data_IF_174794814046
#
_entry.id   IF_174794814046
#
_cell.length_a   1.000
_cell.length_b   1.000
_cell.length_c   1.000
_cell.angle_alpha   90.00
_cell.angle_beta   90.00
_cell.angle_gamma   90.00
#
_symmetry.space_group_name_H-M   'P 1'
#
loop_
_entity.id
_entity.type
_entity.pdbx_description
1 polymer ?
#
# COMPACT_ATOMS: atom_id res chain seq x y z
N UNK A 1 -36.77 -26.73 -3.66
CA UNK A 1 -35.63 -25.51 -4.40
C UNK A 1 -35.04 -24.67 -2.88
N UNK A 2 -33.99 -24.06 -3.27
CA UNK A 2 -33.04 -23.21 -2.25
C UNK A 2 -32.83 -22.03 -3.18
N UNK A 3 -32.29 -20.91 -2.14
CA UNK A 3 -31.74 -19.81 -2.39
C UNK A 3 -30.09 -20.02 -2.03
N UNK A 4 -29.17 -20.49 -2.64
CA UNK A 4 -27.76 -20.10 -2.07
C UNK A 4 -27.26 -18.63 -2.64
N UNK A 5 -26.70 -17.68 -0.98
CA UNK A 5 -25.65 -17.14 -2.03
C UNK A 5 -24.76 -16.96 -0.85
N UNK A 6 -23.66 -16.16 -1.50
CA UNK A 6 -22.11 -16.36 -1.16
C UNK A 6 -21.36 -15.00 -1.14
N UNK A 7 -20.36 -14.45 -0.45
CA UNK A 7 -20.35 -13.03 -0.67
C UNK A 7 -18.71 -13.48 0.06
N UNK A 8 -17.35 -12.26 -0.34
CA UNK A 8 -16.13 -12.52 0.68
C UNK A 8 -16.29 -10.97 0.92
N UNK A 9 -15.62 -11.15 2.18
CA UNK A 9 -15.27 -10.35 3.37
C UNK A 9 -14.02 -9.99 3.26
N UNK A 10 -13.15 -8.96 2.87
CA UNK A 10 -10.95 -9.27 3.10
C UNK A 10 -11.22 -8.76 4.61
N UNK A 11 -11.95 -8.30 5.34
CA UNK A 11 -11.58 -8.23 7.07
C UNK A 11 -11.83 -9.50 7.43
N UNK A 12 -12.11 -10.59 7.15
CA UNK A 12 -12.87 -11.92 7.30
C UNK A 12 -12.64 -13.10 6.16
N UNK A 13 -10.85 -13.22 5.68
CA UNK A 13 -10.96 -13.67 4.71
C UNK A 13 -10.87 -15.29 4.97
N UNK A 14 -11.37 -15.64 6.17
CA UNK A 14 -11.23 -17.23 6.25
C UNK A 14 -12.39 -17.57 6.50
N UNK A 15 -13.20 -16.52 7.07
CA UNK A 15 -14.60 -16.79 7.03
C UNK A 15 -15.96 -17.14 5.76
N UNK A 16 -16.30 -18.30 5.22
CA UNK A 16 -17.26 -18.70 4.51
C UNK A 16 -18.69 -17.88 4.59
N UNK A 17 -18.40 -16.73 3.64
CA UNK A 17 -19.51 -15.80 4.21
C UNK A 17 -20.92 -16.45 3.17
N UNK A 18 -21.62 -17.56 3.29
CA UNK A 18 -22.47 -18.41 2.85
C UNK A 18 -23.33 -18.80 3.28
N UNK A 19 -24.79 -18.44 2.69
CA UNK A 19 -26.03 -18.37 3.39
C UNK A 19 -27.44 -19.01 2.58
N UNK A 20 -27.67 -19.74 2.66
CA UNK A 20 -29.06 -20.90 2.33
C UNK A 20 -30.05 -20.63 3.02
N UNK A 21 -31.29 -20.71 2.13
CA UNK A 21 -32.67 -20.87 2.36
C UNK A 21 -33.28 -21.84 1.58
N UNK A 22 -33.80 -23.15 2.50
CA UNK A 22 -34.37 -23.98 1.36
C UNK A 22 -35.91 -23.85 2.35
N UNK A 23 -36.72 -24.44 0.92
CA UNK A 23 -37.80 -24.90 0.57
C UNK A 23 -38.46 -26.40 0.20
N UNK A 24 -39.41 -27.02 1.12
CA UNK A 24 -39.50 -28.39 0.88
C UNK A 24 -40.04 -28.90 -0.57
N UNK A 25 -40.94 -27.80 -1.20
CA UNK A 25 -40.99 -28.19 -2.58
C UNK A 25 -40.68 -28.33 -3.66
N UNK A 26 -41.06 -29.19 -4.44
CA UNK A 26 -40.48 -29.72 -5.40
C UNK A 26 -40.70 -28.58 -6.62
N UNK A 27 -40.17 -28.30 -7.68
CA UNK A 27 -38.70 -29.00 -7.99
C UNK A 27 -37.52 -28.82 -6.78
N UNK A 28 -36.33 -29.29 -6.73
CA UNK A 28 -35.54 -28.92 -5.93
C UNK A 28 -34.48 -28.10 -7.03
N UNK A 29 -34.61 -26.85 -7.34
CA UNK A 29 -33.80 -26.24 -7.99
C UNK A 29 -33.24 -24.98 -7.27
N UNK A 30 -31.80 -24.73 -7.45
CA UNK A 30 -31.29 -23.97 -6.64
C UNK A 30 -30.61 -22.34 -7.68
N UNK A 31 -31.24 -21.42 -6.94
CA UNK A 31 -30.79 -20.09 -7.44
C UNK A 31 -29.37 -19.54 -6.39
N UNK A 32 -28.42 -20.08 -7.06
CA UNK A 32 -26.59 -19.40 -6.77
C UNK A 32 -26.84 -18.32 -7.28
N UNK A 33 -26.06 -17.19 -6.34
CA UNK A 33 -25.91 -15.71 -6.38
C UNK A 33 -24.31 -15.56 -6.02
N UNK A 34 -23.70 -14.68 -6.81
CA UNK A 34 -22.73 -14.10 -6.39
C UNK A 34 -22.20 -12.96 -6.90
N UNK A 35 -21.73 -12.00 -6.33
CA UNK A 35 -21.66 -11.37 -5.24
C UNK A 35 -23.36 -11.74 -4.29
N UNK A 36 -23.06 -12.37 -3.08
CA UNK A 36 -24.33 -11.80 -2.27
C UNK A 36 -24.52 -10.71 -1.77
N UNK A 37 -24.26 -9.78 -1.92
CA UNK A 37 -24.03 -8.61 -0.72
C UNK A 37 -24.04 -8.59 0.19
N UNK A 38 -23.80 -9.27 1.75
CA UNK A 38 -24.01 -9.08 2.72
C UNK A 38 -22.44 -9.37 3.53
N UNK A 39 -22.18 -8.46 4.38
CA UNK A 39 -21.14 -8.38 5.38
C UNK A 39 -21.53 -9.58 7.21
N UNK A 40 -22.86 -9.96 7.13
CA UNK A 40 -23.38 -10.57 8.23
C UNK A 40 -24.54 -11.92 7.62
N UNK A 41 -23.94 -12.93 8.14
CA UNK A 41 -24.85 -13.95 7.99
C UNK A 41 -25.98 -13.88 8.41
N UNK A 42 -26.77 -13.35 9.23
CA UNK A 42 -28.22 -13.29 9.24
C UNK A 42 -28.92 -12.44 8.33
N UNK A 43 -27.76 -11.48 7.91
CA UNK A 43 -28.17 -10.61 6.91
C UNK A 43 -28.43 -11.43 5.62
N UNK A 44 -27.01 -12.89 5.24
CA UNK A 44 -27.19 -13.40 4.15
C UNK A 44 -28.31 -14.13 4.36
N UNK A 45 -28.72 -14.82 5.20
CA UNK A 45 -30.00 -15.94 5.38
C UNK A 45 -31.57 -15.00 5.08
N UNK A 46 -30.89 -13.65 6.05
CA UNK A 46 -32.44 -12.82 5.46
C UNK A 46 -32.98 -12.51 3.89
N UNK A 47 -32.04 -12.36 3.60
CA UNK A 47 -31.56 -11.81 2.05
C UNK A 47 -31.99 -13.42 0.50
N UNK A 48 -31.42 -14.35 1.22
CA UNK A 48 -31.95 -15.84 0.75
C UNK A 48 -33.48 -16.25 0.78
N UNK A 49 -33.86 -15.99 2.54
CA UNK A 49 -35.17 -16.30 2.65
C UNK A 49 -36.01 -15.88 1.54
N UNK A 50 -36.04 -13.97 1.55
CA UNK A 50 -36.64 -12.99 0.91
C UNK A 50 -36.49 -13.21 -0.97
N UNK A 51 -35.83 -14.17 -1.30
CA UNK A 51 -35.01 -14.19 -2.83
C UNK A 51 -36.21 -15.39 -3.10
N UNK A 52 -36.28 -16.59 -2.08
CA UNK A 52 -36.80 -17.68 -2.35
C UNK A 52 -38.84 -17.58 -2.11
N UNK A 53 -38.90 -16.40 -1.37
CA UNK A 53 -40.06 -16.02 -1.51
C UNK A 53 -40.51 -15.38 -2.75
N UNK A 54 -39.33 -14.54 -3.22
CA UNK A 54 -40.08 -13.88 -4.40
C UNK A 54 -40.12 -14.76 -5.74
N UNK A 55 -39.72 -15.76 -5.92
CA UNK A 55 -39.50 -17.10 -6.63
C UNK A 55 -40.97 -17.87 -6.32
N UNK A 56 -41.38 -17.58 -5.43
CA UNK A 56 -42.65 -18.35 -5.25
C UNK A 56 -43.64 -17.46 -4.95
N UNK A 57 -43.79 -16.19 -5.62
CA UNK A 57 -44.75 -15.36 -5.31
C UNK A 57 -46.10 -15.38 -6.27
N UNK A 58 -45.93 -16.21 -6.91
CA UNK A 58 -46.77 -16.84 -8.17
C UNK A 58 -47.37 -18.30 -7.82
N UNK A 59 -47.28 -18.75 -6.95
CA UNK A 59 -47.39 -20.57 -6.64
C UNK A 59 -48.57 -20.74 -6.53
N UNK A 60 -49.05 -19.53 -6.13
CA UNK A 60 -50.81 -19.61 -6.00
C UNK A 60 -51.18 -18.59 -6.36
N UNK A 61 -51.62 -18.58 -7.39
CA UNK A 61 -52.17 -17.40 -8.09
C UNK A 61 -53.29 -17.20 -8.20
N UNK A 62 -54.68 -16.49 -8.29
CA UNK A 62 -56.14 -16.38 -8.86
C UNK A 62 -55.67 -15.63 -9.72
N UNK A 63 -56.78 -15.25 -10.84
CA UNK A 63 -57.25 -14.18 -11.33
C UNK A 63 -58.78 -14.19 -11.64
N UNK A 64 -59.26 -12.86 -11.29
CA UNK A 64 -60.53 -12.71 -11.45
C UNK A 64 -60.98 -11.11 -11.96
N UNK A 65 -61.99 -11.48 -12.36
CA UNK A 65 -63.06 -10.21 -12.86
C UNK A 65 -63.95 -9.47 -12.08
N UNK A 66 -64.65 -8.22 -11.39
CA UNK A 66 -65.13 -7.66 -10.60
C UNK A 66 -65.27 -6.70 -11.48
N UNK A 67 -66.88 -6.00 -11.11
CA UNK A 67 -67.41 -4.50 -10.82
C UNK A 67 -67.22 -4.20 -10.23
N UNK A 68 -66.60 -4.11 -9.10
CA UNK A 68 -65.91 -2.93 -7.68
C UNK A 68 -65.01 -2.45 -7.97
N UNK A 69 -65.53 -1.18 -7.93
CA UNK A 69 -64.62 0.05 -8.32
C UNK A 69 -63.53 -0.05 -7.21
N UNK A 70 -63.37 -0.39 -5.89
CA UNK A 70 -63.02 0.19 -4.50
C UNK A 70 -61.78 -0.48 -4.46
N UNK A 71 -61.76 -2.42 -5.30
CA UNK A 71 -60.69 -3.16 -5.41
C UNK A 71 -59.60 -2.16 -5.94
N UNK A 72 -58.29 -2.28 -4.63
CA UNK A 72 -56.68 -1.93 -4.53
C UNK A 72 -56.12 -3.02 -4.64
N UNK A 73 -54.75 -3.00 -5.47
CA UNK A 73 -53.74 -3.35 -4.86
C UNK A 73 -53.33 -2.83 -3.66
N UNK A 74 -52.66 -4.08 -3.00
CA UNK A 74 -52.26 -4.18 -1.34
C UNK A 74 -53.29 -4.06 -0.65
N UNK A 75 -54.59 -4.51 -1.03
CA UNK A 75 -55.76 -4.83 0.47
C UNK A 75 -56.01 -5.98 0.02
N UNK A 76 -56.77 -6.60 1.17
CA UNK A 76 -57.08 -8.05 1.33
C UNK A 76 -58.66 -7.62 0.89
N UNK A 77 -58.93 -8.89 -0.10
CA UNK A 77 -60.42 -9.32 -0.37
C UNK A 77 -60.57 -10.62 0.09
N UNK A 78 -62.09 -10.42 1.26
CA UNK A 78 -62.38 -11.59 1.79
C UNK A 78 -63.13 -12.45 0.35
N UNK A 79 -62.91 -13.54 0.03
CA UNK A 79 -63.75 -14.00 -1.14
C UNK A 79 -64.77 -14.85 0.17
N UNK A 80 -66.01 -15.11 -0.54
CA UNK A 80 -67.05 -16.07 0.66
C UNK A 80 -68.43 -16.56 -0.70
N UNK A 81 -69.27 -17.50 0.20
CA UNK A 81 -69.65 -18.75 -0.60
C UNK A 81 -69.20 -19.05 -2.01
N UNK A 82 -68.02 -19.05 -2.49
CA UNK A 82 -67.41 -18.99 -3.49
C UNK A 82 -67.84 -21.37 -3.87
N UNK A 83 -68.14 -21.79 -4.78
CA UNK A 83 -68.52 -22.88 -4.54
C UNK A 83 -67.09 -23.87 -4.35
N UNK A 84 -66.34 -23.19 -4.64
CA UNK A 84 -64.39 -23.82 -3.99
C UNK A 84 -64.62 -23.39 -2.75
N UNK A 85 -64.85 -24.75 -2.30
CA UNK A 85 -64.29 -23.95 -0.91
C UNK A 85 -63.28 -23.39 0.09
N UNK A 86 -62.11 -23.83 -0.89
CA UNK A 86 -60.96 -23.59 -0.46
C UNK A 86 -60.30 -22.59 -1.00
N UNK A 87 -61.40 -21.66 -2.01
CA UNK A 87 -61.42 -20.47 -2.16
C UNK A 87 -61.90 -19.42 -0.85
N UNK A 88 -62.35 -19.98 -0.34
CA UNK A 88 -63.42 -18.92 0.64
C UNK A 88 -62.49 -18.58 1.53
N UNK A 89 -61.58 -17.54 1.33
CA UNK A 89 -60.71 -17.19 2.49
C UNK A 89 -60.29 -15.79 2.04
N UNK A 90 -59.24 -15.10 2.70
CA UNK A 90 -58.50 -13.97 2.42
C UNK A 90 -57.23 -14.03 1.84
N UNK A 91 -57.52 -13.22 0.42
CA UNK A 91 -56.75 -12.74 -0.41
C UNK A 91 -56.61 -11.54 -0.66
N UNK A 92 -54.97 -11.36 -1.09
CA UNK A 92 -54.21 -10.07 -0.80
C UNK A 92 -54.20 -10.11 -2.61
N UNK A 93 -54.69 -8.56 -2.79
CA UNK A 93 -54.84 -8.38 -4.36
C UNK A 93 -52.90 -7.77 -4.61
N UNK A 94 -52.89 -8.35 -5.78
CA UNK A 94 -51.79 -8.15 -6.15
C UNK A 94 -51.58 -6.88 -7.74
N UNK A 95 -52.38 -7.23 -8.30
CA UNK A 95 -52.75 -6.03 -9.49
C UNK A 95 -54.14 -6.32 -9.77
N UNK A 96 -54.60 -4.46 -9.69
CA UNK A 96 -55.80 -4.70 -9.85
C UNK A 96 -55.76 -3.63 -11.23
N UNK A 97 -56.74 -4.00 -12.78
CA UNK A 97 -56.62 -3.28 -13.97
C UNK A 97 -58.65 -2.61 -14.17
N UNK A 98 -58.11 -1.44 -13.71
CA UNK A 98 -59.49 -0.81 -13.74
C UNK A 98 -60.06 -0.77 -15.24
N UNK A 99 -60.86 -0.69 -15.82
CA UNK A 99 -61.13 -0.19 -16.62
C UNK A 99 -62.80 0.08 -16.81
N UNK A 100 -63.06 1.71 -17.51
CA UNK A 100 -64.27 2.28 -17.39
C UNK A 100 -64.45 2.84 -19.25
N UNK A 101 -65.85 2.75 -19.41
CA UNK A 101 -65.93 3.30 -20.83
C UNK A 101 -67.29 4.13 -20.76
N UNK A 102 -67.10 5.15 -20.84
CA UNK A 102 -68.47 5.98 -21.11
C UNK A 102 -68.68 6.74 -22.50
N UNK A 103 -69.67 6.28 -23.29
CA UNK A 103 -69.36 6.32 -24.82
C UNK A 103 -70.21 7.79 -25.29
N UNK A 104 -71.06 8.10 -24.08
CA UNK A 104 -71.54 9.37 -24.63
C UNK A 104 -70.70 10.79 -24.41
N UNK A 105 -69.75 10.43 -23.56
CA UNK A 105 -68.56 11.87 -23.91
C UNK A 105 -67.78 11.38 -25.21
N UNK A 106 -67.59 10.13 -25.97
CA UNK A 106 -66.55 9.43 -27.02
C UNK A 106 -67.89 10.73 -28.10
N UNK A 107 -69.11 10.14 -28.24
CA UNK A 107 -70.40 10.50 -28.97
C UNK A 107 -70.21 11.78 -29.63
N UNK A 108 -70.05 12.54 -28.56
CA UNK A 108 -70.16 13.95 -28.47
C UNK A 108 -68.70 14.51 -29.10
N UNK A 109 -67.87 14.47 -29.13
CA UNK A 109 -66.52 14.73 -29.21
C UNK A 109 -66.56 13.78 -31.16
N UNK A 110 -67.13 12.66 -31.16
CA UNK A 110 -67.28 12.28 -32.83
C UNK A 110 -68.07 13.09 -33.96
N UNK A 111 -69.20 13.90 -32.81
CA UNK A 111 -70.15 14.87 -33.49
C UNK A 111 -69.76 15.92 -33.77
N UNK A 112 -68.90 16.56 -33.31
CA UNK A 112 -67.49 18.00 -33.21
C UNK A 112 -66.75 17.71 -34.30
N UNK A 113 -66.17 16.32 -34.76
CA UNK A 113 -65.23 16.07 -35.67
C UNK A 113 -65.63 15.60 -37.06
N UNK A 114 -67.15 15.31 -37.60
CA UNK A 114 -67.80 15.07 -38.46
C UNK A 114 -68.48 16.25 -39.49
N UNK A 115 -67.85 16.88 -39.64
CA UNK A 115 -67.82 18.06 -40.93
C UNK A 115 -67.08 16.83 -42.09
N UNK A 116 -68.28 16.98 -43.19
CA UNK A 116 -68.93 16.26 -44.23
C UNK A 116 -67.91 16.60 -45.56
N UNK A 117 -66.56 16.28 -45.20
CA UNK A 117 -66.12 16.14 -46.56
C UNK A 117 -64.82 15.24 -46.61
N UNK A 118 -64.88 14.21 -47.02
CA UNK A 118 -63.53 13.09 -47.54
C UNK A 118 -62.71 11.94 -47.38
N UNK A 119 -62.79 11.39 -47.93
CA UNK A 119 -61.89 10.07 -48.26
C UNK A 119 -61.00 9.23 -47.32
N UNK A 120 -61.35 8.24 -46.70
CA UNK A 120 -60.49 6.94 -46.31
C UNK A 120 -58.93 7.27 -46.45
N UNK A 121 -58.36 7.29 -45.02
CA UNK A 121 -56.80 6.47 -44.81
C UNK A 121 -57.60 5.76 -43.67
N UNK A 122 -57.15 4.22 -44.04
CA UNK A 122 -57.56 3.29 -42.65
C UNK A 122 -55.99 3.40 -41.96
N UNK A 123 -56.16 3.27 -40.80
CA UNK A 123 -55.31 3.58 -39.55
C UNK A 123 -55.91 2.36 -38.97
N UNK A 124 -54.78 1.43 -38.93
CA UNK A 124 -55.20 -0.24 -38.46
C UNK A 124 -55.41 0.32 -36.67
N UNK A 125 -56.52 0.21 -36.13
CA UNK A 125 -56.64 0.96 -34.29
C UNK A 125 -56.20 -0.92 -34.33
N UNK A 126 -54.91 -0.15 -33.05
CA UNK A 126 -54.97 -1.52 -31.98
C UNK A 126 -56.04 -2.33 -31.83
N UNK A 127 -56.27 -4.02 -31.90
CA UNK A 127 -57.46 -5.07 -31.56
C UNK A 127 -57.59 -4.47 -30.14
N UNK A 128 -58.84 -3.18 -30.21
CA UNK A 128 -59.94 -2.53 -28.52
C UNK A 128 -60.63 -4.41 -28.50
N UNK A 129 -60.80 -4.47 -27.71
CA UNK A 129 -61.54 -5.91 -27.15
C UNK A 129 -63.20 -5.66 -27.29
N UNK A 130 -63.49 -6.51 -28.06
CA UNK A 130 -64.76 -5.99 -28.72
C UNK A 130 -65.89 -6.39 -27.78
N UNK A 131 -65.88 -6.70 -26.43
CA UNK A 131 -66.36 -7.51 -25.25
C UNK A 131 -66.90 -6.13 -24.01
N UNK A 132 -66.29 -4.76 -24.53
CA UNK A 132 -67.06 -4.19 -23.47
C UNK A 132 -67.32 -2.99 -24.30
N UNK A 133 -68.65 -2.63 -24.15
CA UNK A 133 -68.90 -1.26 -24.93
C UNK A 133 -69.56 -0.17 -23.88
N UNK A 134 -69.27 -0.05 -22.43
CA UNK A 134 -70.15 0.25 -21.40
C UNK A 134 -70.06 0.26 -19.97
N UNK A 135 -69.74 0.92 -19.14
CA UNK A 135 -70.13 0.92 -17.92
C UNK A 135 -68.37 0.88 -17.24
N UNK A 136 -67.97 0.05 -16.27
CA UNK A 136 -66.73 -0.53 -15.52
C UNK A 136 -66.70 -1.74 -15.40
N UNK A 137 -65.82 -2.13 -15.22
CA UNK A 137 -64.99 -3.70 -15.06
C UNK A 137 -63.55 -3.88 -14.56
N UNK A 138 -63.66 -4.95 -13.99
CA UNK A 138 -62.05 -4.32 -13.35
C UNK A 138 -61.55 -5.96 -13.59
N UNK A 139 -60.21 -6.70 -13.26
CA UNK A 139 -59.53 -7.35 -13.22
C UNK A 139 -58.43 -7.77 -12.82
N UNK A 140 -58.33 -8.61 -11.64
CA UNK A 140 -57.52 -8.52 -10.66
C UNK A 140 -56.34 -9.63 -10.55
N UNK A 141 -55.48 -9.82 -10.04
CA UNK A 141 -54.67 -10.61 -9.55
C UNK A 141 -54.50 -11.02 -7.98
N UNK A 142 -54.25 -12.20 -7.72
CA UNK A 142 -54.58 -12.23 -5.71
C UNK A 142 -53.89 -13.42 -5.62
N UNK A 143 -53.14 -13.34 -4.55
CA UNK A 143 -52.64 -14.44 -3.84
C UNK A 143 -52.99 -14.67 -2.77
N UNK A 144 -53.02 -15.97 -1.78
CA UNK A 144 -53.74 -16.43 -0.39
C UNK A 144 -52.95 -15.36 0.59
N UNK A 145 -53.43 -15.23 1.58
CA UNK A 145 -52.85 -14.35 2.62
C UNK A 145 -51.42 -15.32 3.43
N UNK A 146 -51.90 -16.50 3.27
CA UNK A 146 -51.01 -17.34 4.21
C UNK A 146 -49.64 -17.38 3.17
N UNK A 147 -49.35 -17.26 2.12
CA UNK A 147 -48.01 -17.38 1.17
C UNK A 147 -47.59 -15.69 1.31
N UNK A 148 -46.55 -15.38 1.72
CA UNK A 148 -46.01 -13.81 1.42
C UNK A 148 -45.62 -13.81 0.15
N UNK A 149 -45.97 -12.76 -0.23
CA UNK A 149 -45.81 -11.79 -1.32
C UNK A 149 -44.60 -10.64 -1.76
N UNK A 150 -44.01 -11.11 -2.83
CA UNK A 150 -42.51 -10.44 -2.85
C UNK A 150 -42.45 -10.07 -4.47
N UNK A 151 -42.76 -8.81 -4.83
CA UNK A 151 -42.69 -8.07 -6.04
C UNK A 151 -41.57 -8.73 -6.79
N UNK A 152 -41.26 -9.15 -8.18
CA UNK A 152 -40.33 -9.47 -9.16
C UNK A 152 -39.68 -7.71 -8.63
N UNK A 153 -38.19 -7.85 -8.76
CA UNK A 153 -36.68 -7.41 -9.36
C UNK A 153 -37.12 -6.71 -10.92
N UNK A 154 -37.92 -5.83 -11.06
CA UNK A 154 -37.91 -5.30 -12.11
C UNK A 154 -36.89 -4.38 -13.01
N UNK A 155 -35.99 -3.58 -12.35
CA UNK A 155 -35.22 -2.54 -12.29
C UNK A 155 -33.36 -3.43 -12.09
N UNK A 156 -33.27 -3.67 -12.74
CA UNK A 156 -31.52 -3.91 -12.87
C UNK A 156 -30.89 -3.52 -11.42
N UNK A 157 -29.82 -4.02 -10.89
CA UNK A 157 -29.02 -2.69 -10.10
C UNK A 157 -28.16 -1.99 -11.25
N UNK A 158 -27.87 -0.82 -10.80
CA UNK A 158 -26.85 -0.38 -11.91
C UNK A 158 -25.55 -0.60 -11.55
N UNK A 159 -25.11 -0.78 -12.99
CA UNK A 159 -23.19 -1.23 -13.09
C UNK A 159 -22.53 -0.45 -14.06
N UNK A 160 -21.34 0.15 -13.67
CA UNK A 160 -20.36 0.64 -13.88
C UNK A 160 -19.71 -0.52 -14.61
N UNK A 161 -19.53 0.39 -16.04
CA UNK A 161 -18.87 -0.89 -17.10
C UNK A 161 -17.26 -1.13 -17.74
N UNK A 162 -16.90 -0.11 -16.57
CA UNK A 162 -15.64 0.44 -17.60
C UNK A 162 -14.76 0.59 -15.85
N UNK A 163 -13.54 1.30 -16.16
CA UNK A 163 -12.39 1.94 -15.31
C UNK A 163 -12.69 3.29 -15.31
N UNK A 164 -12.67 4.00 -14.18
CA UNK A 164 -12.79 5.88 -14.44
C UNK A 164 -11.89 6.49 -13.42
N UNK A 165 -11.48 7.38 -14.05
CA UNK A 165 -10.44 8.61 -12.91
C UNK A 165 -10.94 8.95 -11.46
N UNK A 166 -10.01 9.00 -10.93
CA UNK A 166 -10.37 9.80 -9.48
C UNK A 166 -9.43 10.59 -8.78
N UNK A 167 -9.52 11.41 -8.08
CA UNK A 167 -8.46 12.53 -7.52
C UNK A 167 -8.35 11.52 -5.92
N UNK A 168 -7.50 11.52 -5.13
CA UNK A 168 -7.10 10.82 -4.00
C UNK A 168 -7.46 12.07 -2.90
N UNK A 169 -7.82 11.78 -2.09
CA UNK A 169 -8.54 13.05 -1.12
C UNK A 169 -7.85 13.13 0.35
N UNK A 170 -8.10 13.89 1.42
CA UNK A 170 -8.02 13.76 2.47
C UNK A 170 -8.32 14.91 3.55
N UNK A 171 -7.78 14.94 4.73
CA UNK A 171 -8.33 16.19 5.41
C UNK A 171 -7.11 17.44 5.05
N UNK A 172 -7.35 18.29 5.44
CA UNK A 172 -6.63 19.79 4.96
C UNK A 172 -5.24 19.59 5.72
N UNK A 173 -4.10 19.94 4.90
CA UNK A 173 -2.68 19.82 5.36
C UNK A 173 -1.76 18.43 5.67
N UNK A 174 -2.79 17.30 5.27
CA UNK A 174 -2.00 15.95 4.99
C UNK A 174 -1.89 15.29 3.36
N UNK A 175 -0.66 15.54 3.37
CA UNK A 175 0.04 14.74 2.29
C UNK A 175 -0.63 13.20 1.63
N UNK A 176 -0.60 12.61 3.14
CA UNK A 176 -0.56 10.85 3.05
C UNK A 176 -2.08 10.64 3.45
N UNK A 177 -2.98 10.10 3.26
CA UNK A 177 -4.36 10.01 4.08
C UNK A 177 -4.62 8.36 3.51
N UNK A 178 -4.67 7.27 4.74
CA UNK A 178 -4.95 6.10 4.25
C UNK A 178 -5.19 5.39 5.45
N UNK A 179 -5.81 4.44 5.69
CA UNK A 179 -6.18 3.41 6.73
C UNK A 179 -4.95 2.67 7.14
N UNK A 180 -5.41 1.37 8.51
CA UNK A 180 -4.49 0.06 9.06
C UNK A 180 -4.65 -0.67 7.49
N UNK A 181 -5.06 -0.48 6.69
CA UNK A 181 -5.40 -1.77 5.37
C UNK A 181 -4.43 -0.77 4.38
N UNK A 182 -4.18 0.58 4.58
CA UNK A 182 -3.76 1.09 2.84
C UNK A 182 -4.53 1.93 2.35
N UNK A 183 -5.70 1.49 2.93
CA UNK A 183 -6.73 2.01 1.77
C UNK A 183 -6.79 4.07 1.68
N UNK A 184 -7.38 4.29 0.29
CA UNK A 184 -7.34 5.69 0.41
C UNK A 184 -8.95 6.08 0.04
N UNK A 185 -8.64 7.69 0.24
CA UNK A 185 -10.21 8.08 0.21
C UNK A 185 -10.34 8.30 -1.42
N UNK A 186 -10.80 8.45 -2.44
CA UNK A 186 -10.81 9.72 -3.76
C UNK A 186 -12.36 10.61 -4.05
N UNK A 187 -12.19 11.52 -4.71
CA UNK A 187 -13.44 12.05 -5.18
C UNK A 187 -13.14 11.72 -7.16
N UNK A 188 -14.60 11.34 -6.87
CA UNK A 188 -14.60 11.29 -9.13
C UNK A 188 -15.36 12.39 -9.46
N UNK A 189 -14.44 13.07 -10.94
CA UNK A 189 -14.24 14.12 -11.36
C UNK A 189 -15.85 14.69 -11.66
N UNK A 190 -16.83 13.56 -11.92
CA UNK A 190 -18.44 13.68 -11.75
C UNK A 190 -19.30 14.17 -10.67
N UNK A 191 -18.25 13.54 -9.90
CA UNK A 191 -19.07 14.58 -7.92
C UNK A 191 -19.21 15.60 -8.05
N UNK A 192 -20.37 16.25 -7.75
CA UNK A 192 -20.48 17.79 -7.82
C UNK A 192 -20.27 18.35 -6.95
N UNK A 193 -20.68 17.25 -5.19
CA UNK A 193 -21.06 17.80 -4.25
C UNK A 193 -19.99 17.36 -3.36
N UNK A 194 -19.19 16.90 -3.48
CA UNK A 194 -17.47 16.47 -3.07
C UNK A 194 -16.72 17.77 -2.61
N UNK A 195 -16.30 17.94 -1.19
CA UNK A 195 -15.42 19.35 -0.96
C UNK A 195 -14.02 18.80 -0.84
N UNK A 196 -13.51 17.38 -1.84
CA UNK A 196 -12.23 16.95 -1.73
C UNK A 196 -11.72 17.20 -0.74
N UNK A 197 -12.51 16.69 0.64
CA UNK A 197 -11.76 16.37 1.99
C UNK A 197 -12.07 14.75 2.51
N UNK A 198 -11.70 14.28 3.32
CA UNK A 198 -11.86 13.15 4.02
C UNK A 198 -13.25 12.18 4.20
N UNK A 199 -14.80 13.03 3.87
CA UNK A 199 -15.72 12.31 3.52
C UNK A 199 -16.02 12.28 2.02
N UNK A 200 -15.33 12.40 0.90
CA UNK A 200 -15.75 12.23 -0.52
C UNK A 200 -16.27 10.91 -0.77
N UNK A 201 -15.54 10.03 -0.15
CA UNK A 201 -15.77 8.69 -0.32
C UNK A 201 -15.74 7.56 0.52
N UNK A 202 -16.18 6.05 0.37
CA UNK A 202 -15.36 4.96 1.26
C UNK A 202 -14.27 5.44 1.23
N UNK A 203 -13.74 4.16 2.01
CA UNK A 203 -12.28 3.51 1.98
C UNK A 203 -11.82 2.58 0.88
N UNK A 204 -10.96 2.79 -0.29
CA UNK A 204 -10.91 2.31 -1.54
C UNK A 204 -9.32 1.72 -1.56
N UNK A 205 -9.01 0.08 -1.13
CA UNK A 205 -8.60 -0.62 -0.95
C UNK A 205 -7.26 -0.13 -2.38
N UNK A 206 -6.25 -0.20 -2.61
CA UNK A 206 -5.46 -0.07 -3.36
C UNK A 206 -4.49 -1.12 -3.88
N UNK A 207 -4.64 -1.60 -5.08
CA UNK A 207 -4.00 -2.86 -5.04
C UNK A 207 -2.74 -2.49 -5.75
N UNK A 208 -1.39 -3.96 -5.44
CA UNK A 208 -0.69 -3.84 -4.92
C UNK A 208 0.05 -5.02 -6.09
N UNK A 209 1.28 -4.93 -6.91
CA UNK A 209 1.66 -5.90 -7.74
C UNK A 209 1.89 -6.94 -6.66
N UNK A 210 2.23 -7.39 -5.44
CA UNK A 210 2.27 -8.38 -4.94
C UNK A 210 2.29 -7.90 -2.83
N UNK A 211 1.56 -9.01 -3.12
CA UNK A 211 0.80 -8.54 -1.35
C UNK A 211 0.57 -10.03 -0.52
N UNK A 212 1.36 -10.18 0.58
CA UNK A 212 1.46 -11.53 1.08
C UNK A 212 1.38 -10.83 2.42
N UNK A 213 1.29 -12.26 3.10
CA UNK A 213 1.57 -11.67 5.11
C UNK A 213 2.62 -11.02 5.27
N UNK A 214 2.60 -10.06 5.68
CA UNK A 214 3.36 -8.88 5.62
C UNK A 214 4.35 -9.00 4.94
N UNK A 215 4.48 -9.15 3.80
CA UNK A 215 5.98 -9.32 2.51
C UNK A 215 4.66 -8.83 1.73
N UNK A 216 6.03 -8.16 0.73
CA UNK A 216 5.36 -7.72 -0.69
C UNK A 216 5.07 -6.15 -0.86
N UNK A 217 5.18 -5.33 -2.01
CA UNK A 217 5.33 -3.94 -2.33
C UNK A 217 4.09 -3.22 -2.16
N UNK A 218 4.01 -1.75 -1.34
CA UNK A 218 3.28 -1.16 -0.79
C UNK A 218 3.55 0.22 -1.18
N UNK A 219 3.13 1.03 -1.53
CA UNK A 219 3.15 2.43 -2.35
C UNK A 219 1.82 3.49 -2.10
N UNK A 220 1.55 4.19 -0.99
CA UNK A 220 0.03 4.87 -1.14
C UNK A 220 -0.12 5.86 -2.02
N UNK A 221 -0.68 5.90 -3.01
CA UNK A 221 -1.41 7.03 -3.49
C UNK A 221 -1.51 7.96 -2.72
N UNK A 222 -0.69 9.14 -2.61
CA UNK A 222 -0.85 10.63 -2.24
C UNK A 222 -2.07 11.61 -2.49
N UNK A 223 -2.44 12.48 -1.14
CA UNK A 223 -3.81 13.52 -1.42
C UNK A 223 -3.45 14.62 -2.99
N UNK A 224 -4.46 14.60 -3.82
CA UNK A 224 -4.09 14.98 -5.30
C UNK A 224 -3.47 14.08 -5.90
N UNK A 225 -3.25 12.76 -5.91
CA UNK A 225 -2.62 11.79 -7.07
C UNK A 225 -3.99 11.53 -7.77
N UNK A 226 -3.88 11.62 -9.40
CA UNK A 226 -5.06 10.84 -9.71
C UNK A 226 -4.84 9.33 -10.19
N UNK A 227 -5.82 8.79 -9.42
CA UNK A 227 -5.98 7.26 -9.60
C UNK A 227 -7.03 6.54 -10.75
N UNK A 228 -6.62 5.60 -11.40
CA UNK A 228 -7.41 4.76 -11.95
C UNK A 228 -8.14 3.87 -10.89
N UNK A 229 -9.87 3.65 -11.29
CA UNK A 229 -10.74 3.52 -10.04
C UNK A 229 -11.46 2.19 -10.95
N UNK A 230 -11.14 0.85 -10.19
CA UNK A 230 -12.42 0.05 -11.08
C UNK A 230 -13.02 -0.43 -10.54
N UNK A 231 -14.03 -1.43 -10.47
CA UNK A 231 -15.59 -1.93 -9.46
C UNK A 231 -15.55 -3.01 -9.81
N UNK A 232 -15.50 -4.17 -9.01
CA UNK A 232 -15.79 -5.36 -9.00
C UNK A 232 -16.96 -5.55 -9.01
N UNK A 233 -17.20 -6.35 -10.55
CA UNK A 233 -18.47 -6.83 -11.09
C UNK A 233 -19.28 -5.70 -11.24
N UNK A 234 -18.82 -4.87 -11.83
CA UNK A 234 -19.25 -3.42 -12.29
C UNK A 234 -20.09 -2.62 -10.96
N UNK A 235 -19.98 -3.22 -9.73
CA UNK A 235 -21.00 -2.70 -8.19
C UNK A 235 -20.04 -1.38 -8.25
N UNK A 236 -21.25 -0.33 -8.44
CA UNK A 236 -20.70 0.93 -7.91
C UNK A 236 -20.35 0.92 -6.10
N UNK A 237 -20.60 0.02 -5.49
CA UNK A 237 -19.89 0.01 -4.14
C UNK A 237 -19.30 -0.81 -3.86
N UNK A 238 -18.24 -1.02 -4.87
CA UNK A 238 -17.10 -2.08 -4.33
C UNK A 238 -16.47 -1.09 -5.42
N UNK A 239 -15.89 -0.04 -5.49
CA UNK A 239 -14.35 0.55 -5.74
C UNK A 239 -13.41 0.80 -5.40
N UNK A 240 -12.13 -0.27 -6.06
CA UNK A 240 -10.67 -0.49 -6.44
C UNK A 240 -10.14 0.30 -7.22
N UNK A 241 -8.98 0.80 -6.33
CA UNK A 241 -7.83 1.80 -6.78
C UNK A 241 -7.21 0.39 -7.44
N UNK A 242 -6.56 0.30 -8.80
CA UNK A 242 -5.84 -0.29 -9.35
C UNK A 242 -4.77 0.31 -10.47
N UNK A 243 -4.64 1.65 -10.13
CA UNK A 243 -3.10 2.52 -10.34
C UNK A 243 -3.16 3.98 -10.05
N UNK A 244 -2.40 4.36 -10.77
CA UNK A 244 -1.67 6.00 -10.67
C UNK A 244 -1.40 6.57 -12.10
N UNK A 245 -2.08 7.76 -12.07
CA UNK A 245 -1.97 8.00 -13.77
C UNK A 245 -1.43 9.20 -13.55
N UNK A 246 -0.07 9.96 -14.40
CA UNK A 246 0.44 11.26 -14.72
C UNK A 246 -0.45 12.34 -15.78
N UNK A 247 -0.25 13.47 -15.46
CA UNK A 247 -1.05 14.30 -15.77
C UNK A 247 -0.25 15.97 -15.88
N UNK A 248 -0.74 16.87 -15.94
CA UNK A 248 0.08 17.75 -16.46
C UNK A 248 0.81 18.45 -15.73
N UNK A 249 -0.02 18.22 -14.37
CA UNK A 249 -0.04 19.30 -13.01
C UNK A 249 0.88 18.24 -12.05
N UNK A 250 0.76 16.53 -12.42
CA UNK A 250 1.86 15.77 -11.80
C UNK A 250 2.46 15.21 -12.95
N UNK A 251 3.48 15.63 -13.27
CA UNK A 251 4.68 14.94 -14.38
C UNK A 251 5.18 13.94 -13.61
N UNK A 252 5.93 13.08 -15.07
CA UNK A 252 6.73 12.16 -14.78
C UNK A 252 8.10 12.38 -14.28
N UNK A 253 8.84 11.29 -13.29
CA UNK A 253 10.39 11.99 -12.38
C UNK A 253 11.47 12.41 -13.04
N UNK A 254 11.44 12.64 -14.77
CA UNK A 254 12.13 13.18 -15.80
C UNK A 254 11.30 13.48 -17.14
N UNK A 255 11.88 14.18 -17.78
CA UNK A 255 11.50 14.68 -19.04
C UNK A 255 11.13 13.53 -20.24
N UNK A 256 10.05 13.51 -20.50
CA UNK A 256 10.01 12.58 -21.76
C UNK A 256 9.39 13.19 -23.17
N UNK A 257 10.36 12.88 -24.34
CA UNK A 257 10.52 11.29 -24.70
C UNK A 257 12.05 11.74 -24.65
N UNK A 258 13.16 12.69 -24.11
CA UNK A 258 14.66 12.79 -23.45
C UNK A 258 14.80 11.80 -22.91
N UNK A 259 14.43 10.61 -21.77
CA UNK A 259 14.61 10.49 -21.06
C UNK A 259 14.23 9.01 -21.14
N UNK A 260 13.66 8.43 -22.05
CA UNK A 260 12.86 7.12 -22.32
C UNK A 260 13.45 5.52 -21.74
N UNK A 261 14.62 5.68 -21.88
CA UNK A 261 15.37 4.59 -20.82
C UNK A 261 15.71 4.33 -20.02
N UNK A 262 15.03 5.54 -19.66
CA UNK A 262 14.99 5.23 -17.39
C UNK A 262 13.85 4.96 -17.01
N UNK A 263 14.31 3.65 -16.14
CA UNK A 263 13.12 3.11 -15.00
C UNK A 263 13.53 3.97 -13.83
N UNK A 264 12.89 4.51 -13.46
CA UNK A 264 12.97 4.86 -12.01
C UNK A 264 11.90 4.88 -10.96
N UNK A 265 12.51 4.54 -9.90
CA UNK A 265 11.41 4.51 -8.67
C UNK A 265 12.23 5.59 -7.42
N UNK A 266 11.20 6.98 -7.14
CA UNK A 266 11.25 7.99 -6.71
C UNK A 266 10.40 8.30 -5.75
N UNK A 267 10.64 8.51 -4.25
CA UNK A 267 9.53 8.93 -3.59
C UNK A 267 10.02 10.69 -2.97
N UNK A 268 9.12 10.89 -2.27
CA UNK A 268 9.23 12.22 -1.90
C UNK A 268 9.29 11.87 -0.63
N UNK A 269 9.62 12.81 0.45
CA UNK A 269 9.96 13.39 1.64
C UNK A 269 8.52 13.52 2.36
N UNK A 270 8.25 13.64 3.49
CA UNK A 270 6.82 14.17 3.85
C UNK A 270 6.90 13.77 4.87
N UNK A 271 6.02 14.75 6.22
CA UNK A 271 5.55 16.25 4.98
C UNK A 271 6.30 17.48 4.49
N UNK A 272 6.03 18.19 3.69
CA UNK A 272 6.66 19.67 3.36
C UNK A 272 7.68 19.27 2.33
N UNK A 273 7.96 17.86 1.91
CA UNK A 273 8.85 18.02 0.59
C UNK A 273 10.04 18.18 1.00
N UNK A 274 10.72 18.37 -0.72
CA UNK A 274 12.33 19.00 -0.50
C UNK A 274 13.76 17.87 -0.70
N UNK A 275 13.04 16.75 0.16
CA UNK A 275 14.16 15.49 -0.24
C UNK A 275 13.30 14.41 -1.13
N UNK A 276 13.98 13.12 -1.24
CA UNK A 276 13.32 12.27 -1.88
C UNK A 276 14.92 10.88 -1.75
N UNK A 277 14.18 9.72 -1.63
CA UNK A 277 14.53 8.61 -2.25
C UNK A 277 14.69 8.08 -3.59
N UNK A 278 15.61 7.51 -4.58
CA UNK A 278 16.04 7.40 -5.88
C UNK A 278 16.06 5.81 -6.03
N UNK A 279 15.95 4.95 -6.87
CA UNK A 279 16.59 4.28 -7.55
C UNK A 279 16.14 3.93 -8.93
N UNK A 280 17.46 4.64 -9.59
CA UNK A 280 17.38 4.96 -10.93
C UNK A 280 17.97 4.15 -11.64
N UNK A 281 17.77 3.49 -13.04
CA UNK A 281 18.28 2.62 -14.04
C UNK A 281 18.54 3.46 -15.12
N UNK A 282 19.79 3.81 -15.70
CA UNK A 282 19.48 4.14 -17.28
C UNK A 282 20.18 3.21 -17.57
N UNK A 283 19.26 2.87 -19.19
CA UNK A 283 19.76 1.26 -20.58
C UNK A 283 20.10 2.01 -21.61
N UNK A 284 20.53 3.63 -21.36
CA UNK A 284 21.26 4.45 -22.81
C UNK A 284 22.59 3.79 -23.16
N UNK A 285 22.77 2.78 -24.42
CA UNK A 285 24.13 2.37 -24.47
C UNK A 285 25.02 3.43 -24.67
N UNK A 286 26.28 2.92 -23.85
CA UNK A 286 27.49 3.60 -23.47
C UNK A 286 27.56 4.77 -22.42
N UNK A 287 26.01 5.10 -21.85
CA UNK A 287 26.21 5.66 -20.71
C UNK A 287 24.89 4.93 -19.59
N UNK A 288 25.19 3.14 -19.57
CA UNK A 288 24.49 2.94 -18.74
C UNK A 288 24.94 2.78 -16.98
N UNK A 289 23.36 3.17 -16.22
CA UNK A 289 24.09 3.66 -14.55
C UNK A 289 22.91 2.75 -14.17
N UNK A 290 23.34 2.58 -12.67
CA UNK A 290 22.50 2.30 -11.56
C UNK A 290 22.87 3.10 -10.94
N UNK A 291 22.35 4.14 -10.08
CA UNK A 291 21.90 5.06 -9.35
C UNK A 291 21.03 5.20 -8.07
N UNK A 292 22.08 5.26 -6.99
CA UNK A 292 20.59 4.93 -5.70
C UNK A 292 20.79 6.53 -4.87
N UNK A 293 19.91 6.96 -4.53
CA UNK A 293 20.01 7.95 -3.75
C UNK A 293 19.66 7.74 -2.11
N UNK A 294 19.74 7.77 -1.14
CA UNK A 294 18.83 8.20 0.36
C UNK A 294 19.72 9.89 0.39
N UNK A 295 18.53 9.98 1.08
CA UNK A 295 17.88 11.62 1.56
C UNK A 295 18.82 11.44 2.70
N UNK A 296 18.85 10.81 3.24
CA UNK A 296 19.55 10.63 5.00
C UNK A 296 20.09 9.92 5.42
N UNK A 297 19.50 8.29 5.57
CA UNK A 297 20.50 7.26 5.80
C UNK A 297 20.34 6.12 4.82
N UNK A 298 21.26 5.43 4.76
CA UNK A 298 21.66 4.11 4.20
C UNK A 298 22.19 3.34 5.15
N UNK A 299 21.48 1.99 5.27
CA UNK A 299 21.46 1.00 6.09
C UNK A 299 21.34 -0.18 5.30
N UNK A 300 22.48 -1.04 5.69
CA UNK A 300 22.74 -2.20 4.25
C UNK A 300 22.28 -3.54 5.59
N UNK A 301 21.73 -4.34 5.82
CA UNK A 301 22.40 -5.24 6.41
C UNK A 301 22.10 -6.80 5.41
N UNK A 302 23.61 -7.61 5.69
CA UNK A 302 23.62 -8.87 4.84
C UNK A 302 23.91 -9.76 5.64
N UNK A 303 23.07 -10.91 5.92
CA UNK A 303 22.91 -12.23 6.84
C UNK A 303 23.63 -13.19 6.42
N UNK A 304 24.89 -12.90 4.98
CA UNK A 304 25.64 -13.88 4.82
C UNK A 304 27.02 -13.15 3.92
N UNK A 305 26.98 -13.80 3.18
CA UNK A 305 28.10 -13.10 2.02
C UNK A 305 27.55 -11.52 1.52
N UNK A 306 28.70 -10.79 1.50
CA UNK A 306 28.76 -9.72 0.34
C UNK A 306 29.91 -9.77 -0.56
N UNK A 307 29.67 -9.94 -2.06
CA UNK A 307 30.98 -9.90 -3.17
C UNK A 307 30.80 -8.82 -3.79
N UNK A 308 31.73 -7.69 -3.80
CA UNK A 308 31.87 -6.83 -4.89
C UNK A 308 32.89 -7.18 -5.81
N UNK A 309 32.72 -7.02 -7.08
CA UNK A 309 34.04 -6.74 -7.94
C UNK A 309 33.78 -5.17 -8.73
N UNK A 310 34.30 -4.33 -8.78
CA UNK A 310 34.48 -3.31 -9.95
C UNK A 310 35.72 -3.58 -10.87
N UNK A 311 35.15 -2.84 -11.69
CA UNK A 311 35.81 -3.17 -13.57
C UNK A 311 36.63 -2.59 -13.86
N UNK A 312 36.77 -1.38 -13.29
CA UNK A 312 37.55 -0.44 -13.60
C UNK A 312 37.63 0.59 -11.67
N UNK A 313 37.13 1.68 -12.11
CA UNK A 313 37.59 2.27 -10.44
C UNK A 313 36.73 2.11 -9.43
N UNK A 314 37.12 2.39 -8.28
CA UNK A 314 36.17 2.72 -7.31
C UNK A 314 36.52 4.23 -6.21
N UNK A 315 35.50 4.78 -5.98
CA UNK A 315 35.62 6.09 -5.77
C UNK A 315 34.99 6.43 -4.10
N UNK A 316 35.20 6.12 -2.70
CA UNK A 316 35.15 6.18 -1.67
C UNK A 316 34.81 7.76 -1.35
N UNK A 317 34.19 8.56 -0.43
CA UNK A 317 34.17 9.51 0.29
C UNK A 317 33.71 9.72 1.30
N UNK A 318 34.06 10.12 2.79
CA UNK A 318 32.98 10.28 3.46
C UNK A 318 33.22 11.49 4.95
N UNK A 319 33.00 12.42 4.25
CA UNK A 319 32.66 13.52 5.08
C UNK A 319 32.82 13.65 6.50
N UNK A 320 33.04 12.77 7.07
CA UNK A 320 32.96 12.49 9.02
C UNK A 320 33.73 11.66 9.19
N UNK A 321 33.07 10.59 10.04
CA UNK A 321 33.91 9.33 10.83
C UNK A 321 33.80 8.50 9.84
N UNK A 322 34.54 7.27 9.86
CA UNK A 322 34.37 6.06 9.18
C UNK A 322 34.89 4.93 10.40
N UNK A 323 34.03 3.79 10.38
CA UNK A 323 34.29 3.13 10.92
C UNK A 323 33.81 1.35 10.68
N UNK A 324 35.29 0.66 10.82
CA UNK A 324 35.37 -0.64 10.47
C UNK A 324 35.59 -1.50 11.99
N UNK A 325 34.95 -2.22 11.68
CA UNK A 325 35.33 -3.60 12.69
C UNK A 325 35.37 -5.07 11.99
N UNK A 326 35.98 -5.69 11.83
CA UNK A 326 36.17 -7.25 11.01
C UNK A 326 36.93 -7.97 12.28
N UNK A 327 35.82 -8.96 12.96
CA UNK A 327 35.94 -9.87 14.04
C UNK A 327 36.77 -11.06 13.61
N UNK A 328 37.42 -11.20 12.60
CA UNK A 328 38.50 -12.34 12.15
C UNK A 328 39.34 -11.98 11.21
N UNK A 329 39.79 -12.40 10.34
CA UNK A 329 41.06 -11.70 10.02
C UNK A 329 40.82 -10.77 8.42
N UNK A 330 41.34 -9.85 8.25
CA UNK A 330 41.42 -9.05 6.99
C UNK A 330 42.53 -9.26 6.16
N UNK A 331 42.10 -9.48 4.94
CA UNK A 331 43.09 -9.82 3.94
C UNK A 331 43.06 -8.87 2.44
N UNK A 332 44.63 -8.00 2.76
CA UNK A 332 44.25 -7.09 1.54
C UNK A 332 45.34 -7.08 0.52
N UNK A 333 45.55 -7.19 -0.53
CA UNK A 333 46.37 -7.42 -1.76
C UNK A 333 46.36 -6.14 -2.36
N UNK A 334 47.60 -5.21 -2.47
CA UNK A 334 47.36 -4.00 -3.54
C UNK A 334 48.79 -4.94 -4.59
N UNK A 335 48.45 -4.61 -5.73
CA UNK A 335 49.76 -4.82 -6.59
C UNK A 335 50.07 -3.89 -7.56
N UNK A 336 50.20 -2.85 -6.76
CA UNK A 336 50.76 -1.63 -7.26
C UNK A 336 50.72 -0.62 -6.35
N UNK A 337 51.04 0.65 -6.16
CA UNK A 337 51.65 1.67 -5.34
C UNK A 337 50.16 1.80 -4.30
N UNK A 338 50.36 1.89 -2.92
CA UNK A 338 49.58 2.35 -1.93
C UNK A 338 49.99 3.65 -1.38
N UNK A 339 49.26 4.60 -1.77
CA UNK A 339 49.57 6.16 -0.99
C UNK A 339 48.48 6.37 0.42
N UNK A 340 49.41 6.63 1.37
CA UNK A 340 48.40 6.82 2.55
C UNK A 340 48.82 8.67 2.85
N UNK A 341 47.82 9.38 3.01
CA UNK A 341 48.32 10.67 3.59
C UNK A 341 47.22 10.57 5.07
N UNK A 342 47.91 10.85 6.12
CA UNK A 342 47.44 11.22 7.54
C UNK A 342 48.02 12.55 7.65
N UNK A 343 46.81 13.56 7.98
CA UNK A 343 47.25 14.74 8.63
C UNK A 343 47.33 14.84 10.14
N UNK A 344 46.73 14.22 10.59
CA UNK A 344 47.00 14.36 11.92
C UNK A 344 47.86 13.21 12.73
N UNK A 345 47.39 12.60 13.51
CA UNK A 345 47.70 11.20 14.23
C UNK A 345 47.61 9.76 13.51
N UNK A 346 48.49 9.02 13.47
CA UNK A 346 48.71 7.31 12.82
C UNK A 346 48.76 6.76 14.33
N UNK A 347 47.77 5.60 14.70
CA UNK A 347 47.95 5.24 16.08
C UNK A 347 47.51 3.90 15.49
N UNK A 348 48.46 2.63 15.79
CA UNK A 348 48.14 1.71 15.79
C UNK A 348 48.69 0.41 16.54
N UNK A 349 48.05 -0.27 17.30
CA UNK A 349 48.28 -1.27 18.35
C UNK A 349 47.82 -2.62 18.17
N UNK A 350 49.29 -3.50 17.98
CA UNK A 350 49.14 -4.92 17.57
C UNK A 350 49.53 -5.87 18.98
N UNK A 351 48.27 -6.36 18.83
CA UNK A 351 48.22 -6.92 20.26
C UNK A 351 49.20 -8.26 20.62
N UNK A 352 50.25 -8.90 19.26
CA UNK A 352 50.74 -9.56 19.57
C UNK A 352 52.54 -9.47 18.53
N UNK A 353 52.49 -9.60 17.03
CA UNK A 353 53.79 -9.67 16.34
C UNK A 353 53.73 -8.48 15.02
N UNK A 354 53.59 -6.97 15.11
CA UNK A 354 54.18 -6.92 13.71
C UNK A 354 55.23 -7.07 12.61
N UNK A 355 55.23 -7.86 11.86
CA UNK A 355 55.97 -8.62 10.76
C UNK A 355 55.98 -7.67 9.48
N UNK A 356 57.37 -6.70 9.25
CA UNK A 356 57.76 -5.97 7.95
C UNK A 356 59.14 -6.28 7.17
N UNK A 357 58.94 -6.14 5.86
CA UNK A 357 59.53 -7.06 5.45
C UNK A 357 59.15 -6.20 3.64
N UNK A 358 60.43 -5.40 3.61
CA UNK A 358 60.87 -4.47 2.33
C UNK A 358 61.57 -4.94 1.34
N UNK A 359 61.75 -4.91 0.21
CA UNK A 359 62.55 -5.42 -1.00
C UNK A 359 63.80 -4.43 -0.98
N UNK A 360 63.57 -3.22 -0.84
CA UNK A 360 64.45 -2.39 -1.25
C UNK A 360 64.77 -1.45 -0.23
N UNK A 361 64.43 -0.79 0.01
CA UNK A 361 64.63 0.10 1.61
C UNK A 361 63.24 1.16 2.04
N UNK A 362 63.65 1.13 3.16
CA UNK A 362 62.68 1.66 4.72
C UNK A 362 62.98 2.90 4.65
N UNK A 363 62.62 4.03 5.04
CA UNK A 363 62.74 5.44 5.04
C UNK A 363 61.88 5.89 6.07
N UNK A 364 62.94 6.35 7.34
CA UNK A 364 61.74 7.18 8.03
C UNK A 364 62.24 7.97 8.80
N UNK A 365 61.42 9.46 8.85
CA UNK A 365 61.80 10.76 8.98
C UNK A 365 60.75 10.96 10.29
N UNK A 366 61.47 11.79 11.31
CA UNK A 366 60.50 12.08 12.47
C UNK A 366 61.31 13.55 12.83
N UNK A 367 60.45 14.65 12.72
CA UNK A 367 60.86 16.51 12.75
C UNK A 367 61.45 16.05 14.51
N UNK A 368 60.79 15.69 15.71
CA UNK A 368 61.52 15.66 16.81
C UNK A 368 62.16 14.60 17.16
N UNK A 369 61.61 13.26 17.38
CA UNK A 369 62.00 12.45 18.03
C UNK A 369 61.64 10.98 16.83
N UNK A 370 62.55 9.84 17.25
CA UNK A 370 62.27 8.58 16.77
C UNK A 370 62.33 7.63 18.15
N UNK A 371 61.56 6.87 19.11
CA UNK A 371 61.47 6.55 20.24
C UNK A 371 61.62 5.29 19.78
N UNK A 372 62.60 4.18 19.81
CA UNK A 372 62.79 2.82 19.86
C UNK A 372 62.93 1.91 21.01
N UNK A 373 61.87 1.26 21.70
CA UNK A 373 61.87 0.72 23.02
C UNK A 373 61.95 -0.97 22.84
N UNK A 374 62.77 -1.62 23.55
CA UNK A 374 62.30 -3.20 23.90
C UNK A 374 62.50 -3.60 25.35
N UNK A 375 61.69 -4.12 25.68
CA UNK A 375 61.81 -4.50 27.41
C UNK A 375 62.95 -6.01 27.45
N UNK A 376 63.32 -6.80 26.26
CA UNK A 376 64.39 -7.24 25.91
C UNK A 376 65.85 -7.31 25.76
N UNK A 377 65.16 -7.09 23.98
CA UNK A 377 66.38 -6.93 23.13
C UNK A 377 66.38 -6.17 21.87
N UNK A 378 67.19 -5.31 21.74
CA UNK A 378 66.94 -4.83 20.46
C UNK A 378 68.49 -5.57 19.66
N UNK A 379 68.19 -5.59 18.36
CA UNK A 379 69.07 -6.10 17.40
C UNK A 379 68.71 -5.10 16.00
N UNK A 380 70.39 -4.55 15.75
CA UNK A 380 70.70 -3.76 14.60
C UNK A 380 71.25 -4.37 13.94
N UNK A 381 71.82 -5.16 12.27
CA UNK A 381 72.08 -5.60 11.46
C UNK A 381 72.11 -4.88 10.28
N UNK A 382 73.61 -4.59 9.61
CA UNK A 382 73.65 -4.21 8.47
C UNK A 382 74.84 -4.85 7.91
N UNK A 383 74.77 -5.78 6.41
CA UNK A 383 75.77 -6.06 5.78
C UNK A 383 76.65 -5.51 5.22
N UNK A 384 77.15 -4.37 5.55
CA UNK A 384 78.16 -3.31 5.06
C UNK A 384 78.58 -2.15 6.44
N UNK A 385 77.46 -1.64 6.77
CA UNK A 385 77.78 -0.33 7.29
C UNK A 385 76.73 0.01 8.05
N UNK A 386 76.84 0.35 9.17
CA UNK A 386 75.64 0.75 10.52
C UNK A 386 76.12 2.21 10.88
N UNK A 387 75.97 3.03 10.34
CA UNK A 387 76.20 4.70 11.24
C UNK A 387 75.32 5.16 12.13
N UNK A 388 75.64 5.49 13.38
CA UNK A 388 74.82 6.39 14.80
C UNK A 388 75.51 7.36 13.91
N UNK A 389 75.04 8.65 14.19
CA UNK A 389 75.09 9.97 13.97
C UNK A 389 74.27 10.95 14.71
N UNK A 390 75.19 12.06 15.28
CA UNK A 390 74.51 13.35 16.24
C UNK A 390 75.53 14.22 16.48
N UNK A 391 74.41 15.45 16.09
CA UNK A 391 75.31 16.55 16.71
C UNK A 391 77.01 17.15 16.15
N UNK A 392 76.96 16.20 15.26
CA UNK A 392 78.80 16.32 14.97
C UNK A 392 79.89 15.00 14.88
N UNK A 393 79.33 14.33 16.17
CA UNK A 393 79.60 12.71 16.45
C UNK A 393 79.09 11.93 15.41
N UNK A 394 79.85 10.75 15.30
CA UNK A 394 79.52 9.64 14.78
C UNK A 394 79.88 8.44 15.37
N UNK A 395 79.66 7.04 15.81
CA UNK A 395 79.67 6.28 15.41
C UNK A 395 79.53 5.18 14.50
N UNK A 396 80.52 4.63 13.40
CA UNK A 396 80.98 3.40 12.21
C UNK A 396 80.80 2.37 12.32
N UNK A 397 80.46 1.58 12.09
CA UNK A 397 81.01 -0.20 12.01
C UNK A 397 80.61 -0.35 10.35
N UNK A 398 81.95 -0.50 9.78
CA UNK A 398 82.18 -1.20 8.63
C UNK A 398 83.29 -2.52 8.68
N UNK A 399 83.41 -3.17 7.60
CA UNK A 399 84.36 -4.01 7.22
C UNK A 399 85.55 -3.25 7.41
N UNK A 400 86.42 -2.17 7.75
CA UNK A 400 87.54 -1.77 8.29
C UNK A 400 87.71 -1.66 9.56
N UNK A 401 86.23 -1.65 10.20
CA UNK A 401 86.14 -1.76 12.00
C UNK A 401 85.59 -0.53 12.40
N UNK A 402 85.72 -0.46 13.59
CA UNK A 402 84.62 0.76 14.57
C UNK A 402 85.54 1.71 14.40
N UNK A 403 84.73 2.77 13.47
CA UNK A 403 85.32 4.49 13.98
C UNK A 403 84.81 5.23 14.27
N UNK A 404 85.06 6.03 15.67
CA UNK A 404 84.54 6.88 16.38
C UNK A 404 85.03 8.04 16.10
N UNK A 405 83.88 9.19 16.27
CA UNK A 405 84.44 10.68 15.62
C UNK A 405 83.82 11.80 16.21
N UNK A 406 84.36 12.56 17.56
CA UNK A 406 83.41 13.48 17.89
C UNK A 406 84.67 14.27 18.90
N UNK A 407 84.24 15.29 19.60
CA UNK A 407 85.17 16.50 20.24
C UNK A 407 85.93 15.73 21.58
N UNK A 408 85.33 14.87 22.10
CA UNK A 408 85.27 14.02 23.13
C UNK A 408 84.79 12.39 23.36
N UNK A 409 85.84 11.39 23.44
CA UNK A 409 85.41 9.89 23.44
C UNK A 409 85.76 9.75 24.78
N UNK A 410 84.38 9.29 25.30
CA UNK A 410 84.47 9.18 26.91
C UNK A 410 84.07 7.62 27.12
N UNK A 411 85.08 6.67 27.37
CA UNK A 411 84.63 5.24 28.14
C UNK A 411 84.77 4.73 29.51
N UNK A 412 83.76 3.81 29.42
CA UNK A 412 83.91 3.49 30.81
C UNK A 412 83.78 4.76 32.12
N UNK A 413 83.37 6.07 31.80
CA UNK A 413 83.68 6.98 32.52
C UNK A 413 82.21 7.49 33.46
N UNK A 414 81.16 6.79 33.31
CA UNK A 414 79.81 7.45 33.56
C UNK A 414 78.82 8.23 32.63
N UNK A 415 77.53 8.10 33.32
CA UNK A 415 76.52 9.11 32.44
C UNK A 415 75.26 8.23 32.65
N UNK A 416 74.25 9.32 32.34
CA UNK A 416 72.88 9.36 32.28
C UNK A 416 72.38 8.86 30.65
N UNK A 417 71.67 8.00 30.69
CA UNK A 417 70.89 7.71 29.28
C UNK A 417 69.79 8.65 29.21
N UNK A 418 69.40 9.27 28.14
CA UNK A 418 68.56 9.71 27.19
C UNK A 418 67.05 9.04 27.83
N UNK A 419 66.16 9.28 27.68
CA UNK A 419 64.58 9.30 27.91
C UNK A 419 63.77 9.40 26.63
N UNK A 420 62.67 8.44 25.94
CA UNK A 420 62.39 8.72 25.13
C UNK A 420 60.47 8.48 25.83
N UNK A 421 59.76 9.48 24.93
CA UNK A 421 58.67 9.84 25.49
C UNK A 421 57.93 8.13 25.31
N UNK A 422 58.10 7.50 24.74
CA UNK A 422 57.33 6.31 24.72
C UNK A 422 56.09 5.93 24.21
N UNK A 423 55.33 5.26 23.17
CA UNK A 423 53.82 5.42 22.32
C UNK A 423 52.66 5.11 23.17
N UNK A 424 51.87 5.81 23.26
CA UNK A 424 50.50 5.87 23.58
C UNK A 424 49.36 6.03 22.59
N UNK A 425 49.10 5.13 21.77
CA UNK A 425 48.10 4.91 20.73
C UNK A 425 46.80 4.58 21.71
N UNK A 426 46.15 5.88 20.84
CA UNK A 426 44.36 5.67 21.09
C UNK A 426 43.98 4.35 20.42
N UNK A 427 42.91 3.93 21.04
CA UNK A 427 42.01 2.39 20.13
C UNK A 427 40.92 3.20 19.45
N UNK A 428 40.25 2.75 18.72
CA UNK A 428 39.63 2.81 17.45
C UNK A 428 37.72 2.74 18.43
N UNK A 429 37.24 3.39 17.53
CA UNK A 429 35.59 3.36 17.87
C UNK A 429 35.09 2.54 17.36
N UNK A 430 34.22 2.20 17.89
CA UNK A 430 33.05 0.93 17.29
C UNK A 430 32.33 1.38 16.20
N UNK A 431 31.98 0.52 15.47
CA UNK A 431 31.07 0.50 14.32
C UNK A 431 29.56 0.42 15.32
N UNK A 432 28.32 1.29 14.30
CA UNK A 432 27.31 0.73 14.46
C UNK A 432 26.95 -0.17 13.83
N UNK A 433 25.68 -1.30 14.28
CA UNK A 433 25.06 -2.18 13.35
C UNK A 433 24.24 -1.13 12.84
N UNK A 434 24.05 -1.85 11.34
CA UNK A 434 22.47 -1.15 10.50
C UNK A 434 21.49 -1.98 11.48
N UNK A 435 20.69 -1.15 11.21
CA UNK A 435 19.13 -1.45 11.89
C UNK A 435 18.47 -0.48 11.38
N UNK A 436 17.06 -1.58 10.53
CA UNK A 436 16.12 -1.02 10.04
C UNK A 436 15.25 -0.46 10.72
N UNK A 437 15.38 -1.11 11.60
CA UNK A 437 13.60 -0.91 12.66
C UNK A 437 13.75 0.45 13.49
N UNK A 438 14.96 1.00 13.53
CA UNK A 438 15.41 2.27 13.85
C UNK A 438 15.29 3.61 13.28
N UNK A 439 14.56 2.88 11.50
CA UNK A 439 14.47 3.93 10.84
C UNK A 439 13.53 4.80 11.21
N UNK A 440 13.59 6.32 11.62
CA UNK A 440 12.84 7.19 12.40
C UNK A 440 12.20 6.83 13.37
N UNK A 441 11.88 8.02 14.31
CA UNK A 441 10.92 7.42 15.44
C UNK A 441 9.23 7.85 14.89
N UNK A 442 8.84 7.18 14.88
CA UNK A 442 7.31 7.02 14.38
C UNK A 442 6.84 8.67 14.55
N UNK A 443 6.36 9.71 14.02
CA UNK A 443 5.85 10.65 14.06
C UNK A 443 4.51 11.08 15.01
N UNK A 444 4.53 11.78 16.26
CA UNK A 444 3.46 11.86 16.94
C UNK A 444 2.50 11.71 16.52
N UNK A 445 2.53 12.66 15.25
CA UNK A 445 1.17 12.46 13.80
C UNK A 445 0.51 11.75 14.00
N UNK A 446 1.07 10.26 13.48
CA UNK A 446 1.26 9.30 12.83
C UNK A 446 0.16 8.80 14.45
N UNK A 447 0.82 8.41 15.36
CA UNK A 447 0.08 7.85 16.69
C UNK A 447 -1.25 8.94 16.64
N UNK A 448 -0.90 9.90 16.61
CA UNK A 448 -2.80 10.72 16.68
C UNK A 448 -3.38 10.09 16.05
N UNK A 449 -3.26 10.16 14.65
CA UNK A 449 -4.47 9.90 13.57
C UNK A 449 -4.83 8.71 13.36
N UNK A 450 -3.76 7.55 13.86
CA UNK A 450 -4.14 6.05 14.83
C UNK A 450 -5.44 5.76 15.53
N UNK A 451 -4.89 7.14 16.61
CA UNK A 451 -5.87 7.11 18.49
C UNK A 451 -7.25 7.33 17.47
N UNK A 452 -7.50 8.75 16.25
CA UNK A 452 -8.66 9.58 16.25
C UNK A 452 -9.01 8.54 15.53
N UNK A 453 -9.00 7.78 14.62
CA UNK A 453 -9.11 6.74 13.79
C UNK A 453 -10.22 5.33 14.49
N UNK A 454 -9.85 5.33 16.16
CA UNK A 454 -9.83 4.16 16.47
C UNK A 454 -11.38 4.52 17.42
N UNK A 455 -11.50 5.40 18.20
CA UNK A 455 -12.01 6.69 18.81
C UNK A 455 -13.02 6.54 18.04
N UNK A 456 -13.40 6.90 16.60
CA UNK A 456 -14.18 6.70 15.92
C UNK A 456 -15.42 5.66 15.47
N UNK A 457 -14.66 4.41 15.87
CA UNK A 457 -15.15 3.16 15.00
C UNK A 457 -15.90 2.43 16.48
N UNK A 458 -15.06 2.52 18.08
CA UNK A 458 -15.74 1.22 19.22
C UNK A 458 -15.42 2.45 20.33
N UNK A 459 -16.39 2.28 21.11
CA UNK A 459 -16.57 2.73 22.47
C UNK A 459 -15.40 2.14 23.07
N UNK A 460 -14.70 2.46 23.61
CA UNK A 460 -13.44 2.31 24.33
C UNK A 460 -12.62 1.45 23.76
N UNK A 461 -10.74 2.24 23.58
CA UNK A 461 -10.06 2.02 22.53
C UNK A 461 -8.57 1.15 23.83
N UNK A 462 -8.64 -0.17 23.33
CA UNK A 462 -7.95 -0.99 24.30
C UNK A 462 -6.17 -0.21 24.17
N UNK A 463 -5.98 0.56 23.11
CA UNK A 463 -4.85 1.44 23.28
C UNK A 463 -4.87 2.86 24.13
N UNK A 464 -6.09 3.11 24.17
CA UNK A 464 -6.14 4.31 25.07
C UNK A 464 -6.04 3.74 26.53
N UNK A 465 -6.49 2.81 26.41
CA UNK A 465 -5.75 2.49 28.00
C UNK A 465 -4.33 2.14 28.12
N UNK A 466 -3.60 1.41 27.05
CA UNK A 466 -2.42 1.13 27.45
C UNK A 466 -1.73 2.38 26.87
N UNK A 467 -2.07 3.37 26.49
CA UNK A 467 -0.85 4.91 26.44
C UNK A 467 -1.26 5.70 27.47
N UNK A 468 -2.46 5.66 28.45
CA UNK A 468 -2.56 5.75 29.80
C UNK A 468 -2.04 5.22 30.87
N UNK A 469 -1.87 3.94 30.49
CA UNK A 469 -0.84 3.03 31.56
C UNK A 469 0.39 3.39 31.46
N UNK A 470 1.04 3.77 30.22
CA UNK A 470 2.61 3.96 29.67
C UNK A 470 2.91 5.41 30.44
N UNK A 471 1.66 6.65 30.23
CA UNK A 471 2.21 7.78 31.22
C UNK A 471 2.13 7.45 31.99
N UNK A 472 1.42 6.92 33.14
CA UNK A 472 1.48 6.83 34.54
C UNK A 472 2.48 6.45 34.65
N UNK A 473 3.12 5.65 34.80
CA UNK A 473 4.82 4.66 34.86
C UNK A 473 5.82 5.68 34.60
N UNK A 474 5.64 6.73 34.39
CA UNK A 474 6.75 8.04 33.96
C UNK A 474 6.50 9.37 35.12
N UNK A 475 5.69 8.86 35.88
CA UNK A 475 5.89 9.93 37.16
C UNK A 475 6.57 9.36 38.22
#
# INVERSE_FOLDING_TARGET
SRVTRRDYDFEKPRLSMEAAFHSDFQPDLEDYDYPGRFTERTRGKHLSQRALERHRHDYELAEGESDQPRLVSGHFLPLTEHPCSDWNQLWLLTEVLHEGKQPQVLEESILELSSPSGRGAGGEGAPGNADFHQGYRNRFSATPWAIPFRPALCHPKPKVLGSQTAVVTGPAGEEIHCDEYGRVKVQFHWDREGQADDKTSCWLRVSSSWAGDRYGGIAIPRVGMEVLVTFLEGDPDQPLVTGCLYHKEHQVPYDLPANKTRTVFKTLSSPGGGGYNELRIEDRKGAEQIYLHAQRDWDENIEHDQKIRVGHERHDTVEANSYSEFRAEEHRTTHADRKAEIRANDHLTVGNSQHLKIGTGQFVEAGNEIHLSSGLKVVLEAGSELTFKAGGSLIKLDASGITMVGPLIRMNSGGSPGKGSGAAPVLPGKAKPADADKAGVPLEALLKQNLLFRSTRAGVCDLCEAAKAQQETKV
#
